data_IF_048539414876
#
_entry.id   IF_048539414876
#
_cell.length_a   1.000
_cell.length_b   1.000
_cell.length_c   1.000
_cell.angle_alpha   90.00
_cell.angle_beta   90.00
_cell.angle_gamma   90.00
#
_symmetry.space_group_name_H-M   'P 1'
#
loop_
_entity.id
_entity.type
_entity.pdbx_description
1 polymer ?
#
# COMPACT_ATOMS: atom_id res chain seq x y z
N UNK A 1 41.14 -13.64 -73.62
CA UNK A 1 40.97 -12.11 -73.94
C UNK A 1 39.22 -11.63 -73.97
N UNK A 2 38.50 -12.48 -74.22
CA UNK A 2 37.25 -11.87 -74.51
C UNK A 2 36.56 -11.80 -73.04
N UNK A 3 36.78 -12.53 -72.07
CA UNK A 3 36.33 -12.51 -70.61
C UNK A 3 37.03 -11.12 -69.64
N UNK A 4 38.02 -10.68 -70.15
CA UNK A 4 38.55 -9.41 -69.91
C UNK A 4 37.96 -8.03 -70.35
N UNK A 5 37.10 -8.12 -71.63
CA UNK A 5 36.20 -7.24 -72.00
C UNK A 5 35.39 -7.24 -71.31
N UNK A 6 34.53 -7.91 -70.94
CA UNK A 6 33.23 -8.27 -70.33
C UNK A 6 33.14 -7.20 -68.88
N UNK A 7 34.58 -7.60 -68.30
CA UNK A 7 34.61 -7.32 -66.76
C UNK A 7 35.11 -5.91 -66.51
N UNK A 8 35.67 -5.43 -67.65
CA UNK A 8 36.44 -3.55 -67.75
C UNK A 8 34.87 -2.87 -68.65
N UNK A 9 34.27 -3.37 -69.53
CA UNK A 9 33.11 -2.67 -70.17
C UNK A 9 33.77 -2.21 -71.11
N UNK A 10 34.79 -2.27 -71.67
CA UNK A 10 35.50 -1.95 -73.08
C UNK A 10 35.32 -2.65 -74.40
N UNK A 11 34.76 -2.41 -75.04
CA UNK A 11 34.09 -3.35 -76.36
C UNK A 11 35.22 -3.23 -77.77
N UNK A 12 35.86 -2.11 -77.46
CA UNK A 12 37.02 -1.49 -78.37
C UNK A 12 38.55 -1.72 -78.03
N UNK A 13 39.70 -2.68 -78.61
CA UNK A 13 40.80 -2.74 -77.99
C UNK A 13 41.25 -1.35 -78.70
N UNK A 14 40.97 -0.38 -79.51
CA UNK A 14 41.17 0.78 -79.94
C UNK A 14 41.53 2.48 -79.20
N UNK A 15 40.21 2.36 -78.34
CA UNK A 15 39.34 2.99 -77.36
C UNK A 15 40.52 2.53 -75.93
N UNK A 16 41.47 1.69 -75.90
CA UNK A 16 42.16 1.60 -74.32
C UNK A 16 43.05 3.12 -73.97
N UNK A 17 42.75 3.40 -72.52
CA UNK A 17 43.29 4.46 -72.03
C UNK A 17 44.81 4.16 -72.09
N UNK A 18 46.04 5.16 -72.72
CA UNK A 18 47.10 4.67 -72.64
C UNK A 18 47.34 4.06 -71.10
N UNK A 19 48.83 3.41 -70.75
CA UNK A 19 49.31 2.40 -69.87
C UNK A 19 49.92 3.89 -69.05
N UNK A 20 50.00 5.03 -68.97
CA UNK A 20 50.62 6.27 -68.41
C UNK A 20 49.24 6.67 -67.46
N UNK A 21 48.00 6.77 -68.39
CA UNK A 21 46.50 7.09 -67.93
C UNK A 21 46.20 6.55 -66.91
N UNK A 22 45.99 5.09 -67.13
CA UNK A 22 45.39 3.99 -66.58
C UNK A 22 46.78 3.86 -65.09
N UNK A 23 47.82 4.07 -65.21
CA UNK A 23 48.53 4.04 -63.74
C UNK A 23 48.34 5.53 -63.41
N UNK A 24 48.25 6.23 -63.53
CA UNK A 24 47.35 7.80 -63.21
C UNK A 24 46.34 7.33 -62.25
N UNK A 25 45.19 6.78 -62.84
CA UNK A 25 43.73 6.48 -62.15
C UNK A 25 44.09 5.56 -61.08
N UNK A 26 44.80 4.44 -61.90
CA UNK A 26 44.86 3.29 -60.62
C UNK A 26 45.49 3.61 -59.20
N UNK A 27 46.54 4.79 -59.44
CA UNK A 27 47.18 5.65 -57.96
C UNK A 27 46.23 6.28 -57.41
N UNK A 28 45.48 7.42 -57.62
CA UNK A 28 44.32 7.87 -57.55
C UNK A 28 43.31 7.01 -56.82
N UNK A 29 42.58 5.85 -57.69
CA UNK A 29 42.06 5.00 -57.05
C UNK A 29 42.54 4.41 -55.62
N UNK A 30 43.58 3.72 -55.81
CA UNK A 30 44.39 3.45 -54.91
C UNK A 30 44.54 4.49 -52.97
N UNK A 31 44.60 6.03 -53.51
CA UNK A 31 45.05 6.82 -52.74
C UNK A 31 43.32 7.17 -51.69
N UNK A 32 42.75 7.53 -53.09
CA UNK A 32 41.25 7.24 -52.32
C UNK A 32 40.65 5.51 -51.41
N UNK A 33 41.40 4.79 -51.52
CA UNK A 33 40.48 3.86 -51.05
C UNK A 33 41.39 3.69 -49.91
N UNK A 34 42.43 3.95 -49.60
CA UNK A 34 43.49 4.18 -48.20
C UNK A 34 43.27 5.06 -47.58
N UNK A 35 42.59 6.29 -48.35
CA UNK A 35 41.89 7.53 -47.79
C UNK A 35 40.84 7.10 -46.65
N UNK A 36 39.63 6.05 -47.14
CA UNK A 36 38.92 5.52 -46.34
C UNK A 36 39.13 5.06 -45.34
N UNK A 37 39.97 4.52 -45.32
CA UNK A 37 40.91 3.28 -44.09
C UNK A 37 40.50 2.34 -43.95
N UNK A 38 40.02 1.49 -42.20
CA UNK A 38 39.69 0.11 -42.40
C UNK A 38 38.44 0.32 -42.10
N UNK A 39 37.52 0.27 -43.67
CA UNK A 39 35.95 -0.28 -43.57
C UNK A 39 35.39 -1.15 -43.18
N UNK A 40 34.42 -0.87 -42.08
CA UNK A 40 33.81 -2.16 -41.52
C UNK A 40 33.09 -2.64 -42.49
N UNK A 41 33.49 -3.57 -42.81
CA UNK A 41 31.97 -3.94 -43.77
C UNK A 41 30.84 -4.71 -43.34
N UNK A 42 31.01 -4.93 -42.13
CA UNK A 42 29.61 -5.69 -41.15
C UNK A 42 29.11 -4.88 -40.23
N UNK A 43 29.57 -2.99 -40.34
CA UNK A 43 28.59 -2.19 -39.61
C UNK A 43 27.51 -1.80 -40.46
N UNK A 44 27.26 -2.26 -41.61
CA UNK A 44 25.48 -2.29 -42.03
C UNK A 44 24.35 -3.65 -41.26
N UNK A 45 25.06 -4.65 -41.12
CA UNK A 45 24.49 -5.36 -40.51
C UNK A 45 24.74 -4.84 -38.85
N UNK A 46 25.23 -4.58 -38.64
CA UNK A 46 25.56 -4.90 -37.03
C UNK A 46 24.35 -3.17 -36.45
N UNK A 47 24.21 -2.78 -37.29
CA UNK A 47 23.51 -1.43 -37.84
C UNK A 47 21.87 -1.61 -37.67
N UNK A 48 21.41 -2.63 -38.49
CA UNK A 48 20.42 -3.30 -38.72
C UNK A 48 19.77 -4.36 -37.29
N UNK A 49 21.27 -5.07 -37.17
CA UNK A 49 20.92 -5.67 -35.62
C UNK A 49 20.42 -4.70 -34.66
N UNK A 50 21.38 -3.59 -34.51
CA UNK A 50 21.25 -2.52 -33.60
C UNK A 50 19.72 -1.63 -33.11
N UNK A 51 19.44 -1.75 -34.68
CA UNK A 51 17.75 -0.79 -34.72
C UNK A 51 16.87 -1.48 -34.63
N UNK A 52 16.95 -2.96 -34.49
CA UNK A 52 16.06 -4.35 -34.07
C UNK A 52 16.19 -4.18 -33.05
N UNK A 53 16.90 -3.88 -31.87
CA UNK A 53 17.60 -4.39 -30.31
C UNK A 53 16.51 -2.73 -29.95
N UNK A 54 17.20 -1.84 -30.49
CA UNK A 54 16.82 -0.80 -30.03
C UNK A 54 15.14 -0.71 -29.93
N UNK A 55 14.75 -1.07 -31.07
CA UNK A 55 13.09 -0.67 -31.14
C UNK A 55 12.62 -2.14 -30.33
N UNK A 56 12.84 -2.91 -29.73
CA UNK A 56 12.63 -3.87 -29.06
C UNK A 56 12.71 -3.39 -27.61
N UNK A 57 13.58 -2.67 -27.36
CA UNK A 57 14.06 -2.30 -26.16
C UNK A 57 12.82 -1.26 -25.71
N UNK A 58 12.77 -0.09 -26.52
CA UNK A 58 11.57 0.94 -26.85
C UNK A 58 10.09 0.63 -26.81
N UNK A 59 9.76 -0.61 -27.45
CA UNK A 59 8.02 -1.36 -27.14
C UNK A 59 8.68 -1.70 -25.59
N UNK A 60 9.30 -2.66 -24.94
CA UNK A 60 9.59 -3.36 -23.69
C UNK A 60 9.29 -1.82 -22.38
N UNK A 61 10.13 -0.96 -23.20
CA UNK A 61 10.06 0.33 -22.37
C UNK A 61 8.41 0.81 -22.27
N UNK A 62 7.53 1.07 -23.25
CA UNK A 62 6.68 1.55 -23.73
C UNK A 62 5.35 0.90 -22.66
N UNK A 63 5.74 -1.00 -22.83
CA UNK A 63 4.42 -1.84 -21.95
C UNK A 63 4.79 -1.37 -20.59
N UNK A 64 6.29 -1.13 -19.94
CA UNK A 64 6.61 -0.85 -18.91
C UNK A 64 6.12 0.58 -17.99
N UNK A 65 6.26 1.31 -18.77
CA UNK A 65 5.32 2.39 -18.55
C UNK A 65 4.02 2.64 -18.37
N UNK A 66 3.30 1.72 -19.18
CA UNK A 66 1.67 1.46 -19.19
C UNK A 66 1.77 0.60 -18.05
N UNK A 67 1.89 -0.09 -17.85
CA UNK A 67 2.38 -1.34 -16.68
C UNK A 67 2.06 -0.43 -15.51
N UNK A 68 2.92 0.65 -15.25
CA UNK A 68 3.61 1.53 -13.44
C UNK A 68 2.23 2.24 -13.75
N UNK A 69 1.90 2.97 -14.55
CA UNK A 69 1.03 4.04 -14.48
C UNK A 69 -0.52 3.13 -14.73
N UNK A 70 -0.65 2.05 -14.66
CA UNK A 70 -1.89 1.35 -14.34
C UNK A 70 -1.90 0.95 -13.19
N UNK A 71 -0.24 0.44 -12.20
CA UNK A 71 -0.57 0.04 -10.98
C UNK A 71 -0.90 1.29 -10.11
N UNK A 72 -0.09 2.59 -10.92
CA UNK A 72 -0.39 3.82 -10.09
C UNK A 72 -1.81 4.28 -9.68
N UNK A 73 -2.47 3.83 -10.87
CA UNK A 73 -3.78 4.90 -10.52
C UNK A 73 -4.98 3.35 -10.05
N UNK A 74 -4.39 2.15 -10.01
CA UNK A 74 -4.92 1.22 -8.96
C UNK A 74 -4.55 1.61 -7.89
N UNK A 75 -3.49 1.70 -7.25
CA UNK A 75 -3.25 1.94 -5.68
C UNK A 75 -3.84 3.17 -5.00
N UNK A 76 -3.79 4.29 -6.42
CA UNK A 76 -4.73 5.93 -5.70
C UNK A 76 -6.25 5.59 -5.70
N UNK A 77 -6.85 4.37 -6.33
CA UNK A 77 -8.22 3.90 -6.12
C UNK A 77 -8.57 3.12 -4.68
N UNK A 78 -7.25 2.41 -4.59
CA UNK A 78 -7.33 1.25 -3.53
C UNK A 78 -7.08 2.09 -2.14
N UNK A 79 -6.45 3.33 -2.14
CA UNK A 79 -6.14 4.54 -0.76
C UNK A 79 -6.86 4.86 -0.54
N UNK A 80 -7.79 5.44 -1.76
CA UNK A 80 -9.23 6.54 -1.58
C UNK A 80 -10.38 5.66 -1.16
N UNK A 81 -10.88 4.35 -1.68
CA UNK A 81 -11.21 3.45 -0.95
C UNK A 81 -11.26 3.34 0.65
N UNK A 82 -10.20 2.99 0.60
CA UNK A 82 -9.45 2.58 1.75
C UNK A 82 -9.66 3.53 2.78
N UNK A 83 -9.28 5.21 2.19
CA UNK A 83 -9.41 6.36 3.29
C UNK A 83 -11.30 6.32 3.67
N UNK A 84 -12.02 6.29 2.84
CA UNK A 84 -13.39 6.83 2.99
C UNK A 84 -14.19 5.31 3.99
N UNK A 85 -13.91 3.78 3.60
CA UNK A 85 -14.19 3.23 4.47
C UNK A 85 -13.41 3.19 6.03
N UNK A 86 -12.47 3.85 5.89
CA UNK A 86 -11.66 3.84 7.62
C UNK A 86 -12.69 4.94 7.93
N UNK A 87 -12.67 6.33 7.27
CA UNK A 87 -13.45 7.37 7.94
C UNK A 87 -15.08 7.03 8.31
N UNK A 88 -16.00 6.42 7.41
CA UNK A 88 -17.19 5.99 7.90
C UNK A 88 -16.85 4.91 9.21
N UNK A 89 -16.00 3.63 9.50
CA UNK A 89 -15.95 3.21 10.26
C UNK A 89 -15.52 3.55 11.67
N UNK A 90 -14.53 4.78 11.77
CA UNK A 90 -14.22 5.65 12.50
C UNK A 90 -15.28 6.33 13.55
N UNK A 91 -16.26 7.00 12.40
CA UNK A 91 -17.68 7.76 12.92
C UNK A 91 -18.02 6.76 13.87
N UNK A 92 -18.32 5.86 12.80
CA UNK A 92 -19.39 4.73 14.05
C UNK A 92 -18.79 4.18 15.10
N UNK A 93 -17.36 3.83 15.25
CA UNK A 93 -17.05 3.41 16.48
C UNK A 93 -17.01 4.42 17.56
N UNK A 94 -16.62 5.50 16.90
CA UNK A 94 -16.83 7.09 17.76
C UNK A 94 -17.65 6.92 18.47
N UNK A 95 -19.15 7.05 17.61
CA UNK A 95 -20.24 7.32 18.49
C UNK A 95 -20.64 6.32 19.35
N UNK A 96 -20.47 4.44 19.11
CA UNK A 96 -20.05 3.37 19.59
C UNK A 96 -20.01 3.73 21.13
N UNK A 97 -18.20 4.33 20.85
CA UNK A 97 -17.58 4.40 21.99
C UNK A 97 -18.21 5.35 23.13
N UNK A 98 -18.55 6.40 22.53
CA UNK A 98 -18.84 7.09 23.75
C UNK A 98 -20.66 6.89 24.08
N UNK A 99 -20.86 5.84 23.37
CA UNK A 99 -22.38 5.40 23.93
C UNK A 99 -21.79 4.51 25.26
N UNK A 100 -21.22 3.53 25.08
CA UNK A 100 -20.88 2.12 25.70
C UNK A 100 -19.70 2.93 26.70
N UNK A 101 -18.80 4.33 26.63
CA UNK A 101 -18.34 4.76 28.14
C UNK A 101 -19.29 5.49 28.92
N UNK A 102 -20.15 6.38 27.88
CA UNK A 102 -21.05 6.88 29.70
C UNK A 102 -21.86 6.46 30.32
N UNK A 103 -22.17 4.60 29.80
CA UNK A 103 -23.00 3.35 30.60
C UNK A 103 -21.89 3.02 31.22
N UNK A 104 -20.47 3.02 31.18
CA UNK A 104 -19.37 1.96 31.94
C UNK A 104 -19.52 3.33 32.82
N UNK A 105 -19.35 4.06 32.84
CA UNK A 105 -18.80 5.44 34.11
C UNK A 105 -19.99 6.01 34.60
N UNK A 106 -21.43 5.82 33.84
CA UNK A 106 -22.81 6.26 34.47
C UNK A 106 -22.21 7.70 34.45
N UNK A 107 -22.14 8.26 33.40
CA UNK A 107 -22.21 9.77 32.51
C UNK A 107 -20.41 10.02 31.85
N UNK A 108 -20.03 10.93 31.55
CA UNK A 108 -19.08 11.98 31.52
C UNK A 108 -19.30 11.99 29.45
N UNK A 109 -18.28 11.93 28.67
CA UNK A 109 -17.82 11.91 27.81
C UNK A 109 -16.62 11.07 27.09
N UNK A 110 -16.69 10.59 26.06
CA UNK A 110 -15.48 10.00 25.21
C UNK A 110 -15.43 10.05 23.96
N UNK A 111 -14.43 10.74 23.37
CA UNK A 111 -14.05 10.60 21.61
C UNK A 111 -13.02 10.03 21.10
N UNK A 112 -12.90 9.91 20.34
CA UNK A 112 -11.35 9.44 19.50
C UNK A 112 -11.14 10.38 18.48
N UNK A 113 -9.74 10.60 18.05
CA UNK A 113 -9.49 11.67 17.46
C UNK A 113 -8.06 11.27 16.71
N UNK A 114 -8.27 11.84 15.42
CA UNK A 114 -6.86 11.21 14.28
C UNK A 114 -5.86 12.11 14.99
N UNK A 115 -4.75 11.83 14.65
CA UNK A 115 -3.95 13.02 15.10
C UNK A 115 -2.84 12.72 14.49
N UNK A 116 -1.54 13.65 14.41
CA UNK A 116 -0.21 12.78 13.29
C UNK A 116 -0.19 13.16 12.36
N UNK A 117 -0.95 12.77 11.62
CA UNK A 117 -1.43 13.16 9.72
C UNK A 117 -2.65 13.70 9.63
N UNK A 118 -2.83 14.34 8.25
CA UNK A 118 -3.76 14.93 7.38
C UNK A 118 -4.77 13.49 7.05
N UNK A 119 -3.58 12.85 6.44
CA UNK A 119 -4.13 11.34 6.17
C UNK A 119 -4.78 10.37 6.91
N UNK A 120 -5.81 9.87 7.19
CA UNK A 120 -6.67 9.08 7.52
C UNK A 120 -5.82 7.77 7.65
N UNK A 121 -5.05 7.46 7.01
CA UNK A 121 -4.03 5.69 6.86
C UNK A 121 -3.08 5.76 7.43
N UNK A 122 -2.24 7.18 7.30
CA UNK A 122 -1.11 7.54 8.53
C UNK A 122 -1.12 7.94 9.61
N UNK A 123 -2.47 8.04 9.90
CA UNK A 123 -2.77 9.08 11.02
C UNK A 123 -3.00 7.68 12.12
N UNK A 124 -2.40 8.45 13.68
CA UNK A 124 -2.73 7.89 15.08
C UNK A 124 -4.05 8.00 15.60
N UNK A 125 -4.75 7.14 16.37
CA UNK A 125 -5.43 7.14 16.97
C UNK A 125 -4.97 7.62 18.36
N UNK A 126 -5.77 9.03 19.02
CA UNK A 126 -5.80 9.53 20.50
C UNK A 126 -7.37 8.99 20.87
N UNK A 127 -7.45 8.68 22.58
CA UNK A 127 -8.81 8.75 23.39
C UNK A 127 -8.74 9.47 23.95
N UNK A 128 -9.52 10.71 23.98
CA UNK A 128 -9.83 12.07 24.79
C UNK A 128 -10.98 11.54 25.86
N UNK A 129 -11.20 11.51 26.84
CA UNK A 129 -12.00 11.67 27.46
C UNK A 129 -12.03 12.06 29.09
N UNK A 130 -13.61 12.41 29.75
CA UNK A 130 -14.08 12.39 30.37
C UNK A 130 -14.72 12.04 31.49
N UNK A 131 -14.33 11.80 32.58
CA UNK A 131 -14.93 10.84 33.68
C UNK A 131 -15.91 12.25 34.14
N UNK A 132 -16.90 11.70 34.77
CA UNK A 132 -17.87 12.81 35.52
C UNK A 132 -17.29 13.26 36.62
N UNK A 133 -17.57 14.69 35.91
CA UNK A 133 -16.88 15.29 37.15
C UNK A 133 -15.53 16.25 36.74
N UNK A 134 -14.73 15.16 36.17
CA UNK A 134 -13.48 15.55 35.66
C UNK A 134 -13.20 16.69 33.88
N UNK A 135 -12.40 17.17 33.59
CA UNK A 135 -12.14 17.85 32.32
C UNK A 135 -12.05 16.63 31.26
N UNK A 136 -12.33 17.05 29.86
CA UNK A 136 -11.97 16.26 28.53
C UNK A 136 -10.01 15.83 28.79
N UNK A 137 -9.23 15.29 29.03
CA UNK A 137 -7.94 14.41 28.99
C UNK A 137 -7.52 13.34 28.24
N UNK A 138 -6.58 13.37 27.80
CA UNK A 138 -6.36 11.88 26.79
C UNK A 138 -6.32 10.79 28.54
N UNK A 139 -6.25 9.40 28.23
CA UNK A 139 -6.96 8.19 28.54
C UNK A 139 -5.36 8.12 29.45
N UNK A 140 -4.16 8.33 29.14
CA UNK A 140 -3.37 8.58 30.03
C UNK A 140 -3.01 9.39 31.37
N UNK A 141 -3.51 10.04 31.02
CA UNK A 141 -3.98 10.98 32.66
C UNK A 141 -5.42 10.17 33.72
N UNK A 142 -5.58 9.52 33.34
CA UNK A 142 -6.72 8.53 33.88
C UNK A 142 -5.83 7.41 35.10
N UNK A 143 -6.31 7.38 36.23
CA UNK A 143 -6.43 6.27 37.07
C UNK A 143 -5.98 4.61 36.74
N UNK A 144 -5.10 3.90 37.29
CA UNK A 144 -5.11 2.32 36.51
C UNK A 144 -6.71 1.15 35.66
N UNK A 145 -7.67 1.96 36.73
CA UNK A 145 -8.80 1.22 36.36
C UNK A 145 -9.62 2.32 35.55
N UNK A 146 -9.88 3.32 35.61
CA UNK A 146 -10.63 4.22 35.17
C UNK A 146 -9.81 3.40 33.68
N UNK A 147 -8.63 3.97 33.29
CA UNK A 147 -8.05 3.27 32.13
C UNK A 147 -8.52 2.03 31.54
N UNK A 148 -8.51 1.46 32.25
CA UNK A 148 -8.67 -0.55 31.98
C UNK A 148 -10.14 -0.18 31.97
N UNK A 149 -11.01 0.29 32.34
CA UNK A 149 -12.46 0.24 31.70
C UNK A 149 -12.75 1.39 30.65
N UNK A 150 -11.79 2.44 30.25
CA UNK A 150 -11.77 3.27 29.15
C UNK A 150 -11.69 2.50 27.98
N UNK A 151 -10.37 1.57 27.81
CA UNK A 151 -10.06 0.76 27.00
C UNK A 151 -11.29 -0.15 26.62
N UNK A 152 -11.25 -0.94 27.67
CA UNK A 152 -12.39 -1.84 27.47
C UNK A 152 -14.24 -1.46 26.93
N UNK A 153 -14.24 -0.25 26.94
CA UNK A 153 -14.69 0.97 26.50
C UNK A 153 -15.11 0.95 25.15
N UNK A 154 -13.71 0.83 24.35
CA UNK A 154 -13.18 1.08 22.86
C UNK A 154 -13.71 -0.46 22.38
N UNK A 155 -13.24 -1.43 23.18
CA UNK A 155 -13.23 -2.75 22.70
C UNK A 155 -14.38 -3.22 21.99
N UNK A 156 -15.30 -2.77 23.15
CA UNK A 156 -17.10 -3.46 22.99
C UNK A 156 -17.67 -2.32 21.97
N UNK A 157 -16.74 -1.10 21.82
CA UNK A 157 -17.50 -0.17 20.91
C UNK A 157 -17.58 -0.95 19.52
N UNK A 158 -16.31 -1.14 19.12
CA UNK A 158 -15.86 -1.99 18.07
C UNK A 158 -16.83 -3.11 17.74
N UNK A 159 -16.82 -3.87 18.91
CA UNK A 159 -17.52 -5.40 18.89
C UNK A 159 -19.03 -5.04 18.15
N UNK A 160 -19.42 -3.72 19.09
CA UNK A 160 -20.90 -3.97 18.60
C UNK A 160 -21.01 -3.26 17.19
N UNK A 161 -20.08 -2.69 16.82
CA UNK A 161 -19.76 -2.21 14.78
C UNK A 161 -20.57 -3.84 14.06
N UNK A 162 -19.21 -5.12 14.81
CA UNK A 162 -19.98 -6.01 14.06
C UNK A 162 -19.51 -7.16 14.78
N UNK A 163 -20.83 -7.32 15.76
CA UNK A 163 -20.55 -8.50 16.77
C UNK A 163 -20.50 -10.12 16.40
N UNK A 164 -19.50 -10.64 16.79
CA UNK A 164 -19.21 -11.85 16.81
C UNK A 164 -20.52 -12.99 17.18
N UNK A 165 -20.90 -14.18 17.04
CA UNK A 165 -22.03 -15.08 17.75
C UNK A 165 -21.53 -15.35 19.01
N UNK A 166 -19.95 -15.31 19.02
CA UNK A 166 -19.04 -16.15 20.42
C UNK A 166 -18.05 -15.41 21.03
N UNK A 167 -17.72 -14.86 22.37
CA UNK A 167 -16.95 -13.80 22.44
C UNK A 167 -16.05 -14.29 23.96
N UNK A 168 -15.16 -14.65 23.67
CA UNK A 168 -14.00 -14.82 24.78
C UNK A 168 -13.20 -14.06 25.53
N UNK A 169 -13.77 -13.29 26.88
CA UNK A 169 -12.87 -12.50 27.55
C UNK A 169 -12.02 -13.73 28.62
N UNK A 170 -10.60 -12.93 28.51
CA UNK A 170 -9.99 -13.61 29.27
C UNK A 170 -9.24 -12.79 30.38
N UNK A 171 -9.45 -12.67 31.88
CA UNK A 171 -8.93 -11.98 32.75
C UNK A 171 -8.83 -10.55 32.18
N UNK A 172 -10.00 -9.68 31.99
CA UNK A 172 -9.90 -8.95 31.30
C UNK A 172 -10.76 -7.81 32.62
N UNK A 173 -11.17 -8.34 33.75
CA UNK A 173 -11.55 -7.44 34.91
C UNK A 173 -10.43 -7.59 35.78
N UNK A 174 -9.24 -8.14 35.87
CA UNK A 174 -8.11 -8.18 36.58
C UNK A 174 -7.58 -6.84 37.06
N UNK A 175 -7.82 -6.03 36.20
CA UNK A 175 -7.03 -4.70 36.39
C UNK A 175 -8.18 -3.63 37.06
N UNK A 176 -9.67 -3.99 37.28
CA UNK A 176 -10.84 -3.55 37.74
C UNK A 176 -11.18 -3.66 38.94
N UNK A 177 -11.52 -2.48 39.95
CA UNK A 177 -12.20 -2.52 41.49
C UNK A 177 -12.97 -3.11 41.48
N UNK A 178 -13.74 -3.29 42.53
CA UNK A 178 -14.99 -4.31 42.67
C UNK A 178 -16.69 -3.69 42.25
N UNK A 179 -16.37 -2.15 42.35
CA UNK A 179 -17.37 -0.71 41.63
C UNK A 179 -17.13 -0.37 40.15
N UNK A 180 -15.93 -0.91 39.70
CA UNK A 180 -15.98 -0.98 38.19
C UNK A 180 -16.00 -2.51 37.68
N UNK A 181 -16.02 -3.33 38.46
CA UNK A 181 -16.35 -4.85 37.97
C UNK A 181 -17.64 -4.89 37.83
N UNK A 182 -18.45 -5.01 38.77
CA UNK A 182 -19.88 -4.42 38.95
C UNK A 182 -20.64 -3.64 37.68
N UNK A 183 -19.88 -2.98 37.44
CA UNK A 183 -20.54 -2.31 36.27
C UNK A 183 -20.23 -2.58 34.96
N UNK A 184 -18.98 -3.39 34.47
CA UNK A 184 -18.54 -4.63 33.57
C UNK A 184 -19.56 -5.71 33.52
N UNK A 185 -20.18 -6.28 34.29
CA UNK A 185 -21.00 -7.22 35.01
C UNK A 185 -22.44 -6.73 34.15
N UNK A 186 -23.12 -5.69 33.97
CA UNK A 186 -23.73 -5.02 33.67
C UNK A 186 -23.93 -4.40 32.16
N UNK A 187 -22.85 -4.14 31.95
CA UNK A 187 -22.54 -3.79 30.90
C UNK A 187 -23.00 -5.40 30.11
N UNK A 188 -22.24 -6.24 30.44
CA UNK A 188 -22.50 -7.41 29.15
C UNK A 188 -23.17 -8.05 29.33
N UNK A 189 -24.10 -7.84 30.59
CA UNK A 189 -25.92 -8.10 30.54
C UNK A 189 -26.78 -7.50 29.04
N UNK A 190 -26.30 -6.49 29.71
CA UNK A 190 -26.78 -5.19 28.40
C UNK A 190 -26.38 -5.92 26.77
N UNK A 191 -25.21 -6.09 26.84
CA UNK A 191 -24.86 -6.56 25.45
C UNK A 191 -25.36 -8.06 25.45
N UNK A 192 -25.56 -8.99 25.87
CA UNK A 192 -26.01 -10.24 25.51
C UNK A 192 -27.19 -9.96 25.34
N UNK A 193 -28.20 -9.11 25.78
CA UNK A 193 -29.58 -9.57 25.47
C UNK A 193 -29.73 -8.29 23.91
N UNK A 194 -28.56 -7.79 23.37
CA UNK A 194 -28.99 -6.61 22.48
C UNK A 194 -27.75 -7.47 21.07
N UNK A 195 -27.22 -7.92 21.59
CA UNK A 195 -26.52 -8.86 20.53
C UNK A 195 -26.76 -10.19 20.24
N UNK A 196 -27.47 -10.68 21.15
CA UNK A 196 -27.65 -12.25 20.96
C UNK A 196 -26.31 -13.23 21.17
N UNK A 197 -24.78 -12.66 21.39
CA UNK A 197 -23.45 -12.89 21.18
C UNK A 197 -23.32 -13.64 22.84
N UNK A 198 -22.98 -14.86 22.88
CA UNK A 198 -22.53 -15.82 23.80
C UNK A 198 -21.27 -15.23 24.21
N UNK A 199 -21.13 -15.00 25.19
CA UNK A 199 -19.80 -14.48 25.93
C UNK A 199 -19.14 -15.78 26.90
N UNK A 200 -18.03 -16.45 26.96
CA UNK A 200 -16.99 -17.13 27.86
C UNK A 200 -16.35 -16.21 28.46
N UNK A 201 -15.89 -15.91 29.81
CA UNK A 201 -15.43 -15.41 30.81
C UNK A 201 -14.76 -16.27 31.55
N UNK A 202 -13.05 -15.84 31.25
CA UNK A 202 -12.41 -16.80 32.57
C UNK A 202 -11.85 -14.90 33.46
N UNK A 203 -11.75 -15.95 34.89
CA UNK A 203 -11.57 -14.85 35.28
C UNK A 203 -11.35 -15.44 37.13
N UNK A 204 -11.09 -14.55 37.96
CA UNK A 204 -10.39 -15.34 38.91
C UNK A 204 -11.29 -14.18 40.06
N UNK A 205 -11.72 -13.14 39.85
CA UNK A 205 -13.05 -12.30 40.54
C UNK A 205 -13.97 -12.90 41.02
N UNK A 206 -14.46 -12.99 42.54
CA UNK A 206 -14.93 -13.71 42.49
C UNK A 206 -16.77 -12.66 42.40
N UNK A 207 -16.88 -11.41 42.54
CA UNK A 207 -17.81 -10.94 42.12
C UNK A 207 -18.28 -10.80 40.74
N UNK A 208 -17.39 -11.06 39.41
CA UNK A 208 -17.58 -11.58 38.19
C UNK A 208 -18.24 -13.05 38.16
N UNK A 209 -17.61 -13.95 38.91
CA UNK A 209 -18.18 -15.20 39.12
C UNK A 209 -19.45 -15.33 39.32
N UNK A 210 -19.85 -14.76 40.40
CA UNK A 210 -21.43 -14.54 41.14
C UNK A 210 -22.11 -14.11 40.24
N UNK A 211 -21.78 -12.60 39.67
CA UNK A 211 -22.49 -11.48 38.79
C UNK A 211 -22.85 -12.63 37.18
N UNK A 212 -22.03 -13.50 36.98
CA UNK A 212 -21.91 -14.16 35.54
C UNK A 212 -22.94 -15.28 35.59
N UNK A 213 -22.63 -16.30 36.60
CA UNK A 213 -23.30 -17.42 36.97
C UNK A 213 -24.96 -17.36 36.33
N UNK A 214 -25.84 -16.71 36.83
CA UNK A 214 -26.94 -16.44 35.80
C UNK A 214 -27.35 -15.90 34.63
N UNK A 215 -26.79 -15.47 33.98
CA UNK A 215 -26.31 -14.79 32.69
C UNK A 215 -27.24 -16.13 31.38
#
# INVERSE_FOLDING_TARGET
INNLFSITGFTDPEKLPSIDEQEVSLSELKKSRDALGSVNLRADLETEKFKVTIKKMEEDRADLVSAIVKLKSSINELNQKGRERLLDAFSKINKKFNEVYVKLFNGGNAKLELVDSEDPLEAGLEMLVSPPGKRLQSITLLSGGEQALTALSLVFAIFLTNPSPICVLDEVDAPLDDANVTRFCSLLEELTNITKTKFVIITHHALTMLSLIHI
#
